data_IF_359633098915
#
_entry.id   IF_359633098915
#
_cell.length_a   1.000
_cell.length_b   1.000
_cell.length_c   1.000
_cell.angle_alpha   90.00
_cell.angle_beta   90.00
_cell.angle_gamma   90.00
#
_symmetry.space_group_name_H-M   'P 1'
#
loop_
_entity.id
_entity.type
_entity.pdbx_description
1 polymer ?
#
# COMPACT_ATOMS: atom_id res chain seq x y z
N UNK A 1 -13.18 -36.00 -20.51
CA UNK A 1 -13.51 -34.54 -20.26
C UNK A 1 -14.59 -34.18 -21.67
N UNK A 2 -15.53 -33.91 -21.76
CA UNK A 2 -16.49 -33.53 -23.01
C UNK A 2 -15.77 -31.86 -23.11
N UNK A 3 -15.92 -31.56 -24.59
CA UNK A 3 -15.85 -29.73 -25.22
C UNK A 3 -16.55 -28.88 -24.25
N UNK A 4 -17.92 -29.39 -24.03
CA UNK A 4 -18.89 -28.37 -23.11
C UNK A 4 -18.40 -28.06 -21.84
N UNK A 5 -17.76 -29.13 -21.27
CA UNK A 5 -17.06 -28.98 -19.89
C UNK A 5 -16.14 -27.88 -19.61
N UNK A 6 -14.91 -28.29 -20.38
CA UNK A 6 -13.87 -27.43 -20.81
C UNK A 6 -14.49 -25.91 -20.59
N UNK A 7 -15.60 -25.61 -21.74
CA UNK A 7 -15.99 -24.66 -22.03
C UNK A 7 -16.54 -23.49 -20.83
N UNK A 8 -17.29 -24.50 -20.06
CA UNK A 8 -18.36 -24.12 -18.76
C UNK A 8 -17.09 -24.11 -17.96
N UNK A 9 -16.13 -24.22 -17.60
CA UNK A 9 -14.84 -24.15 -17.00
C UNK A 9 -13.78 -23.06 -17.30
N UNK A 10 -13.78 -22.96 -18.31
CA UNK A 10 -12.83 -21.44 -19.05
C UNK A 10 -13.65 -20.24 -18.44
N UNK A 11 -14.97 -20.30 -18.96
CA UNK A 11 -16.12 -18.91 -18.71
C UNK A 11 -16.02 -18.72 -17.61
N UNK A 12 -16.08 -19.92 -16.61
CA UNK A 12 -16.33 -19.33 -14.93
C UNK A 12 -14.93 -19.01 -14.67
N UNK A 13 -13.57 -18.88 -15.08
CA UNK A 13 -12.10 -18.71 -14.61
C UNK A 13 -12.66 -17.30 -15.34
N UNK A 14 -12.88 -17.00 -16.47
CA UNK A 14 -12.70 -15.59 -17.07
C UNK A 14 -13.82 -14.72 -16.07
N UNK A 15 -14.77 -15.40 -15.74
CA UNK A 15 -16.20 -14.19 -15.11
C UNK A 15 -15.21 -13.84 -13.95
N UNK A 16 -14.56 -14.77 -13.05
CA UNK A 16 -13.77 -14.66 -12.02
C UNK A 16 -12.81 -13.74 -11.89
N UNK A 17 -12.24 -13.81 -12.79
CA UNK A 17 -11.08 -12.53 -12.96
C UNK A 17 -11.76 -11.21 -13.02
N UNK A 18 -12.95 -10.84 -13.31
CA UNK A 18 -13.44 -9.91 -13.48
C UNK A 18 -13.93 -9.24 -11.94
N UNK A 19 -14.01 -10.07 -11.14
CA UNK A 19 -14.41 -9.94 -9.88
C UNK A 19 -13.14 -8.70 -9.64
N UNK A 20 -13.83 -7.29 -8.40
CA UNK A 20 -12.73 -6.54 -7.99
C UNK A 20 -11.70 -7.25 -6.82
N UNK A 21 -10.46 -7.06 -7.17
CA UNK A 21 -9.77 -7.65 -5.86
C UNK A 21 -10.11 -6.95 -4.43
N UNK A 22 -11.17 -7.99 -3.82
CA UNK A 22 -11.28 -7.09 -2.38
C UNK A 22 -10.09 -6.36 -2.02
N UNK A 23 -9.75 -5.15 -1.67
CA UNK A 23 -8.88 -4.33 -1.05
C UNK A 23 -8.66 -5.46 0.03
N UNK A 24 -7.55 -5.42 0.26
CA UNK A 24 -7.55 -6.43 1.97
C UNK A 24 -7.55 -4.82 2.59
N UNK A 25 -8.46 -5.07 3.68
CA UNK A 25 -9.04 -3.61 4.95
C UNK A 25 -7.79 -2.89 5.02
N UNK A 26 -7.48 -2.07 5.43
CA UNK A 26 -6.47 -1.06 5.37
C UNK A 26 -5.80 -1.47 7.27
N UNK A 27 -4.80 -1.96 7.54
CA UNK A 27 -4.05 -2.07 9.11
C UNK A 27 -5.09 -0.93 9.65
N UNK A 28 -5.71 -1.00 10.63
CA UNK A 28 -6.67 -0.36 11.16
C UNK A 28 -5.88 1.01 11.89
N UNK A 29 -4.48 0.89 11.81
CA UNK A 29 -3.89 1.52 12.46
C UNK A 29 -2.89 2.91 11.40
N UNK A 30 -2.97 2.70 10.31
CA UNK A 30 -2.56 3.35 9.06
C UNK A 30 -3.96 4.28 8.69
N UNK A 31 -4.13 5.80 9.42
CA UNK A 31 -5.01 6.63 8.97
C UNK A 31 -4.52 7.28 7.87
N UNK A 32 -5.20 6.99 6.85
CA UNK A 32 -4.61 8.41 5.74
C UNK A 32 -5.89 9.35 5.55
N UNK A 33 -4.61 10.31 5.52
CA UNK A 33 -5.33 11.98 5.81
C UNK A 33 -6.07 12.21 3.85
N UNK A 34 -7.62 12.55 4.13
CA UNK A 34 -8.45 13.25 3.05
C UNK A 34 -7.39 14.84 2.19
N UNK A 35 -6.72 14.92 3.47
CA UNK A 35 -6.36 16.54 3.09
C UNK A 35 -4.64 16.63 3.44
N UNK A 36 -3.53 16.67 2.88
CA UNK A 36 -2.37 16.78 3.08
C UNK A 36 -2.20 17.46 4.54
N UNK A 37 -1.72 16.99 5.48
CA UNK A 37 -1.24 17.86 6.73
C UNK A 37 0.15 18.47 6.78
N UNK A 38 0.82 19.70 6.92
CA UNK A 38 1.88 19.77 7.19
C UNK A 38 2.60 18.97 8.60
N UNK A 39 3.68 18.40 8.25
CA UNK A 39 4.21 17.91 9.48
C UNK A 39 5.40 18.92 10.19
N UNK A 40 5.52 18.98 11.67
CA UNK A 40 6.62 19.72 12.46
C UNK A 40 7.66 19.38 12.16
N UNK A 41 8.71 20.15 12.41
CA UNK A 41 10.25 19.46 12.02
C UNK A 41 10.38 18.82 13.33
N UNK A 42 10.79 17.32 12.34
CA UNK A 42 11.13 16.54 13.57
C UNK A 42 13.10 16.45 12.79
N UNK A 43 13.44 16.39 14.08
CA UNK A 43 15.05 16.13 14.54
C UNK A 43 15.14 14.65 15.12
N UNK A 44 15.87 14.21 15.02
CA UNK A 44 16.74 12.94 15.52
C UNK A 44 18.44 12.63 14.87
N UNK A 45 18.97 11.91 15.43
CA UNK A 45 20.51 10.97 15.88
C UNK A 45 20.26 9.98 14.78
N UNK A 46 21.50 10.17 14.12
CA UNK A 46 21.58 8.24 13.34
C UNK A 46 22.06 7.75 14.35
N UNK A 47 22.95 6.43 13.54
CA UNK A 47 23.72 5.16 14.36
C UNK A 47 24.69 6.39 14.87
N UNK A 48 25.19 7.45 14.51
CA UNK A 48 26.83 7.71 14.87
C UNK A 48 26.94 8.98 15.61
N UNK A 49 25.05 9.42 15.76
CA UNK A 49 24.97 10.68 17.04
C UNK A 49 24.77 11.72 16.10
N UNK A 50 24.77 11.98 15.08
CA UNK A 50 24.82 12.51 14.25
C UNK A 50 23.68 13.42 14.19
N UNK A 51 22.99 14.53 14.48
CA UNK A 51 22.18 15.14 13.84
C UNK A 51 21.54 15.13 12.74
N UNK A 52 20.00 14.79 12.49
CA UNK A 52 19.11 14.87 11.61
C UNK A 52 18.14 15.01 11.15
N UNK A 53 17.50 15.54 10.33
CA UNK A 53 16.19 15.69 10.05
C UNK A 53 15.30 15.17 8.87
N UNK A 54 14.03 15.08 9.54
CA UNK A 54 13.03 14.57 8.71
C UNK A 54 13.52 14.98 7.15
N UNK A 55 13.28 16.73 6.61
CA UNK A 55 13.63 17.34 5.94
C UNK A 55 14.75 16.43 5.08
N UNK A 56 15.50 16.18 5.10
CA UNK A 56 17.18 15.28 4.62
C UNK A 56 16.31 14.26 3.97
N UNK A 57 15.02 13.14 4.31
CA UNK A 57 14.28 12.40 3.35
C UNK A 57 13.11 13.16 1.98
N UNK A 58 13.59 14.44 1.85
CA UNK A 58 13.04 14.95 0.73
C UNK A 58 12.49 14.11 -0.64
N UNK A 59 11.17 14.38 -1.24
CA UNK A 59 11.40 13.26 -2.39
C UNK A 59 10.99 11.82 -2.37
N UNK A 60 11.15 11.08 -1.11
CA UNK A 60 10.87 9.64 -1.04
C UNK A 60 9.60 9.92 0.33
N UNK A 61 8.90 8.43 0.19
CA UNK A 61 7.66 8.52 1.37
C UNK A 61 8.82 7.51 2.38
N UNK A 62 8.50 7.68 3.52
CA UNK A 62 9.34 7.47 4.98
C UNK A 62 8.08 7.23 5.46
N UNK A 63 8.39 5.86 6.23
CA UNK A 63 7.17 5.28 6.98
C UNK A 63 8.20 6.00 8.75
N UNK A 64 7.86 6.40 9.50
CA UNK A 64 8.31 6.83 10.80
C UNK A 64 7.87 5.39 12.16
N UNK A 65 8.66 5.11 12.08
CA UNK A 65 8.34 3.96 13.40
C UNK A 65 8.58 4.79 14.43
#
# INVERSE_FOLDING_TARGET
MTVSKLAMALSAVLLAALLPAAAAEAPQNFAVLDTPAALPEIRFADAAGQPKTLAGYSGKVVLLN
#
